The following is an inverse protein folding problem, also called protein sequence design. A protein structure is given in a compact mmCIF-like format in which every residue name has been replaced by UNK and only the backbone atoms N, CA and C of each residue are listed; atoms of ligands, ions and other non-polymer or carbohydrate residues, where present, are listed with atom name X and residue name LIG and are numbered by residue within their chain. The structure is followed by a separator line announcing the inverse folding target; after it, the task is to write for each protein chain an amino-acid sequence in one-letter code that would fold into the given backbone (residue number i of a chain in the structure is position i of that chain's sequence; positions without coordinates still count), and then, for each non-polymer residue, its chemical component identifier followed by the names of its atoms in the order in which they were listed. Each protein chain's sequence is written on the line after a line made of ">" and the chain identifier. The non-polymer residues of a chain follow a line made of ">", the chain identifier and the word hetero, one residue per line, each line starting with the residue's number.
data_IF_583448017893
#
_entry.id   IF_583448017893
#
_cell.length_a   1.000
_cell.length_b   1.000
_cell.length_c   1.000
_cell.angle_alpha   90.00
_cell.angle_beta   90.00
_cell.angle_gamma   90.00
#
_symmetry.space_group_name_H-M   'P 1'
#
loop_
_entity.id
_entity.type
_entity.pdbx_description
1 polymer ?
#
# COMPACT_ATOMS: atom_id res chain seq x y z
N UNK A 1 50.21 -37.12 17.32
CA UNK A 1 49.56 -38.04 16.65
C UNK A 1 48.41 -38.97 17.62
N UNK A 2 48.46 -39.70 18.99
CA UNK A 2 47.45 -40.32 18.82
C UNK A 2 46.33 -39.92 19.47
N UNK A 3 45.73 -38.31 19.60
CA UNK A 3 44.78 -37.31 20.00
C UNK A 3 43.80 -37.32 18.49
N UNK A 4 44.79 -36.96 17.90
CA UNK A 4 44.40 -36.95 16.67
C UNK A 4 43.51 -38.28 15.62
N UNK A 5 44.37 -39.38 15.85
CA UNK A 5 43.60 -40.95 15.38
C UNK A 5 42.68 -40.93 16.48
N UNK A 6 42.66 -40.42 17.37
CA UNK A 6 41.11 -40.94 18.61
C UNK A 6 40.21 -40.10 18.14
N UNK A 7 40.29 -38.75 17.41
CA UNK A 7 39.38 -38.01 17.14
C UNK A 7 38.74 -38.82 15.69
N UNK A 8 39.81 -39.14 14.73
CA UNK A 8 39.18 -39.62 13.50
C UNK A 8 38.57 -41.06 13.68
N UNK A 9 38.88 -41.65 14.63
CA UNK A 9 38.26 -43.20 15.12
C UNK A 9 36.93 -42.54 15.89
N UNK A 10 36.99 -41.60 16.99
CA UNK A 10 35.12 -41.36 17.16
C UNK A 10 34.81 -40.59 16.00
N UNK A 11 35.29 -39.98 15.48
CA UNK A 11 34.26 -39.81 14.31
C UNK A 11 33.59 -40.38 13.23
N UNK A 12 34.28 -41.66 12.89
CA UNK A 12 34.03 -42.95 12.06
C UNK A 12 33.08 -43.94 13.02
N UNK A 13 33.46 -43.70 14.51
CA UNK A 13 32.13 -44.52 15.47
C UNK A 13 30.91 -43.87 15.09
N UNK A 14 30.86 -42.57 15.83
CA UNK A 14 29.64 -41.65 15.90
C UNK A 14 29.32 -41.31 14.52
N UNK A 15 29.40 -41.54 13.32
CA UNK A 15 29.15 -40.48 12.48
C UNK A 15 28.29 -39.86 12.32
N UNK A 16 27.12 -40.74 12.69
CA UNK A 16 25.51 -40.07 12.45
C UNK A 16 25.25 -38.78 13.39
N UNK A 17 26.30 -39.17 14.41
CA UNK A 17 26.01 -37.77 15.78
C UNK A 17 26.73 -36.66 15.09
N UNK A 18 27.95 -37.21 14.56
CA UNK A 18 28.78 -36.18 14.13
C UNK A 18 28.62 -35.29 12.92
N UNK A 19 27.56 -35.72 11.91
CA UNK A 19 26.91 -35.21 10.76
C UNK A 19 26.17 -34.66 11.45
N UNK A 20 24.96 -34.39 12.48
CA UNK A 20 23.89 -33.81 13.36
C UNK A 20 25.05 -32.40 13.51
N UNK A 21 25.93 -32.69 14.53
CA UNK A 21 26.79 -31.64 15.05
C UNK A 21 27.38 -30.68 13.78
N UNK A 22 27.75 -31.38 12.83
CA UNK A 22 28.05 -30.45 11.43
C UNK A 22 27.09 -29.35 10.94
N UNK A 23 25.94 -29.89 11.15
CA UNK A 23 24.72 -29.38 10.42
C UNK A 23 24.00 -28.39 11.28
N UNK A 24 24.34 -28.57 12.40
CA UNK A 24 23.69 -27.91 13.33
C UNK A 24 25.04 -26.39 13.89
N UNK A 25 26.37 -26.95 13.71
CA UNK A 25 27.18 -25.92 13.66
C UNK A 25 27.30 -24.85 12.03
N UNK A 26 26.80 -25.74 11.16
CA UNK A 26 26.94 -24.53 10.15
C UNK A 26 25.51 -24.06 9.67
N UNK A 27 24.32 -24.34 10.91
CA UNK A 27 23.18 -23.29 10.40
C UNK A 27 23.51 -22.51 11.38
N UNK A 28 23.73 -23.24 12.86
CA UNK A 28 24.03 -22.03 13.68
C UNK A 28 24.96 -20.93 13.44
N UNK A 29 26.11 -21.13 12.64
CA UNK A 29 26.73 -19.94 12.45
C UNK A 29 26.54 -19.28 11.22
N UNK A 30 25.65 -19.71 10.37
CA UNK A 30 25.01 -18.81 9.38
C UNK A 30 24.02 -17.85 9.94
N UNK A 31 23.35 -18.56 11.03
CA UNK A 31 22.02 -17.60 11.81
C UNK A 31 22.95 -16.49 12.40
N UNK A 32 23.68 -16.54 13.08
CA UNK A 32 24.73 -15.80 13.78
C UNK A 32 24.82 -14.44 13.21
N UNK A 33 25.93 -14.70 11.98
CA UNK A 33 26.26 -14.36 10.64
C UNK A 33 25.08 -13.50 10.47
N UNK A 34 24.02 -13.88 10.12
CA UNK A 34 22.76 -13.21 9.61
C UNK A 34 22.04 -12.21 10.77
N UNK A 35 22.71 -12.17 11.80
CA UNK A 35 22.35 -11.46 13.20
C UNK A 35 23.05 -10.52 12.94
N UNK A 36 24.24 -10.80 13.17
CA UNK A 36 25.81 -10.14 12.94
C UNK A 36 25.46 -8.87 11.83
N UNK A 37 25.24 -9.47 10.58
CA UNK A 37 24.51 -8.45 9.32
C UNK A 37 23.72 -7.57 9.63
N UNK A 38 22.48 -7.91 10.37
CA UNK A 38 21.41 -7.66 10.68
C UNK A 38 21.83 -6.28 11.71
N UNK A 39 22.60 -6.31 12.48
CA UNK A 39 23.41 -5.25 13.97
C UNK A 39 24.16 -4.40 12.86
N UNK A 40 24.58 -4.69 11.87
CA UNK A 40 25.86 -3.91 11.54
C UNK A 40 24.58 -2.85 10.23
N UNK A 41 24.03 -3.04 9.26
CA UNK A 41 22.49 -2.78 9.05
C UNK A 41 22.10 -1.40 9.84
N UNK A 42 21.48 -1.72 10.58
CA UNK A 42 20.88 -0.91 12.13
C UNK A 42 22.27 0.15 12.60
N UNK A 43 22.79 -0.85 12.78
CA UNK A 43 24.38 0.72 13.19
C UNK A 43 24.18 1.83 12.07
N UNK A 44 24.26 1.25 10.72
CA UNK A 44 24.82 2.13 9.29
C UNK A 44 23.78 3.34 9.47
N UNK A 45 22.49 2.71 9.52
CA UNK A 45 21.12 3.51 9.47
C UNK A 45 21.16 4.19 10.59
N UNK A 46 21.20 4.05 12.34
CA UNK A 46 21.46 5.05 12.72
C UNK A 46 22.42 5.94 12.60
N UNK A 47 23.82 5.92 12.42
CA UNK A 47 24.98 6.42 11.95
C UNK A 47 24.31 7.75 10.93
N UNK A 48 23.60 7.57 9.71
CA UNK A 48 22.87 8.00 9.01
C UNK A 48 22.00 9.02 9.12
N UNK A 49 21.30 8.54 9.96
CA UNK A 49 20.14 9.57 10.57
C UNK A 49 20.39 10.46 12.06
N UNK A 50 21.70 9.84 12.68
CA UNK A 50 22.75 11.31 13.14
C UNK A 50 23.47 12.22 12.73
N UNK A 51 23.56 12.06 11.41
CA UNK A 51 23.92 13.02 10.57
C UNK A 51 23.27 14.12 10.08
N UNK A 52 21.56 13.71 10.10
CA UNK A 52 20.55 14.58 10.02
C UNK A 52 20.32 15.51 11.33
N UNK A 53 20.41 14.70 12.29
CA UNK A 53 20.17 15.50 13.61
C UNK A 53 21.09 15.98 14.28
N UNK A 54 21.51 15.85 13.84
CA UNK A 54 23.14 16.91 14.10
C UNK A 54 22.80 18.26 13.63
N UNK A 55 21.61 18.67 12.11
CA UNK A 55 21.90 20.13 11.54
C UNK A 55 21.29 21.10 12.72
N UNK A 56 21.77 21.94 12.43
CA UNK A 56 21.52 23.01 12.99
C UNK A 56 20.41 24.08 12.29
N UNK A 57 19.45 24.02 13.46
CA UNK A 57 17.89 24.83 13.34
C UNK A 57 18.04 26.06 14.08
N UNK A 58 17.74 27.10 13.59
CA UNK A 58 17.25 28.44 14.21
C UNK A 58 16.68 28.38 15.04
N UNK A 59 17.17 29.12 16.36
CA UNK A 59 15.92 29.27 17.69
C UNK A 59 14.55 29.83 17.23
N UNK A 60 14.22 30.39 16.30
CA UNK A 60 12.65 30.76 16.30
C UNK A 60 12.08 29.82 14.98
N UNK A 61 12.39 28.31 14.53
CA UNK A 61 12.35 27.96 13.83
C UNK A 61 11.72 26.04 14.79
N UNK A 62 10.42 25.99 14.83
CA UNK A 62 10.04 24.86 15.62
C UNK A 62 10.77 23.93 14.90
N UNK A 63 10.67 22.53 15.75
CA UNK A 63 10.83 21.28 15.15
C UNK A 63 9.67 20.56 14.67
N UNK A 64 9.80 19.85 13.15
CA UNK A 64 8.63 18.66 13.20
C UNK A 64 8.09 18.40 13.39
N UNK A 65 6.89 17.75 13.30
CA UNK A 65 6.32 17.18 14.52
C UNK A 65 5.82 16.37 13.39
N UNK A 66 6.03 14.97 13.74
CA UNK A 66 5.74 13.64 13.12
C UNK A 66 4.80 12.89 14.02
N UNK A 67 3.80 12.46 13.01
CA UNK A 67 2.76 11.20 14.03
C UNK A 67 2.76 9.88 13.16
N UNK A 68 3.33 8.46 14.05
CA UNK A 68 3.47 7.41 13.57
C UNK A 68 2.15 6.03 13.81
N UNK A 69 1.33 6.29 13.26
CA UNK A 69 0.31 4.72 13.30
C UNK A 69 1.09 4.12 13.07
N UNK A 70 1.03 3.25 14.18
CA UNK A 70 1.80 1.87 14.45
C UNK A 70 0.93 0.71 14.87
N UNK A 71 0.28 -0.34 13.90
CA UNK A 71 -0.27 -1.37 13.99
C UNK A 71 0.54 -2.65 14.77
N UNK A 72 0.62 -3.04 16.05
CA UNK A 72 0.94 -3.85 16.66
C UNK A 72 1.02 -5.49 15.96
N UNK A 73 -0.61 -5.64 15.55
CA UNK A 73 -1.43 -7.09 15.13
C UNK A 73 -0.34 -7.49 14.18
N UNK A 74 -0.05 -6.11 13.10
CA UNK A 74 0.89 -6.69 11.82
C UNK A 74 1.38 -7.32 11.91
N UNK A 75 2.25 -8.58 10.61
CA UNK A 75 3.12 -9.39 10.44
C UNK A 75 3.08 -10.50 11.71
N UNK A 76 1.85 -11.47 12.28
CA UNK A 76 1.16 -11.94 13.55
C UNK A 76 1.80 -11.81 14.41
N UNK A 77 1.86 -10.14 14.88
CA UNK A 77 2.12 -9.55 16.51
C UNK A 77 3.51 -9.45 16.84
N UNK A 78 4.57 -9.56 15.33
CA UNK A 78 5.76 -9.15 15.32
C UNK A 78 5.71 -7.69 15.09
N UNK A 79 5.25 -7.18 14.63
CA UNK A 79 5.35 -5.66 14.04
C UNK A 79 5.89 -4.82 14.87
N UNK A 80 5.09 -4.84 16.15
CA UNK A 80 5.79 -3.77 17.36
C UNK A 80 7.71 -3.95 17.36
N UNK A 81 7.92 -5.24 17.98
CA UNK A 81 9.11 -5.35 18.16
C UNK A 81 9.90 -5.02 16.97
N UNK A 82 9.91 -5.55 15.95
CA UNK A 82 10.19 -4.83 14.70
C UNK A 82 10.22 -3.62 14.55
N UNK A 83 9.80 -2.51 14.80
CA UNK A 83 9.44 -1.45 14.60
C UNK A 83 10.41 -0.73 15.59
N UNK A 84 10.16 -0.83 17.37
CA UNK A 84 11.08 -0.49 18.18
C UNK A 84 12.87 -0.86 17.68
N UNK A 85 12.76 -1.97 17.21
CA UNK A 85 14.34 -2.15 16.65
C UNK A 85 15.20 -1.92 15.65
N UNK A 86 14.24 -1.45 14.56
CA UNK A 86 14.87 -1.33 13.40
C UNK A 86 14.34 0.27 12.46
N UNK A 87 13.40 0.80 12.73
CA UNK A 87 12.97 2.07 12.88
C UNK A 87 12.72 3.23 13.72
N UNK A 88 12.00 2.58 14.92
CA UNK A 88 12.63 4.16 16.47
C UNK A 88 13.76 4.80 16.63
N UNK A 89 14.75 4.16 16.25
CA UNK A 89 16.04 4.35 16.52
C UNK A 89 16.34 5.71 15.80
N UNK A 90 15.92 5.38 14.31
CA UNK A 90 16.49 5.99 13.04
C UNK A 90 15.93 7.46 12.98
N UNK A 91 14.18 7.38 13.68
CA UNK A 91 12.75 8.42 13.75
C UNK A 91 13.75 9.26 15.13
N UNK A 92 14.27 8.52 15.96
CA UNK A 92 14.33 9.25 17.20
C UNK A 92 15.65 10.43 17.20
N UNK A 93 16.72 9.56 16.44
CA UNK A 93 18.10 10.25 15.85
C UNK A 93 18.12 11.10 15.50
N UNK A 94 16.68 11.31 14.32
CA UNK A 94 16.39 12.17 13.27
C UNK A 94 16.36 14.18 13.41
N UNK A 95 16.21 14.04 14.81
CA UNK A 95 15.72 15.25 15.32
C UNK A 95 14.27 15.65 15.14
N UNK A 96 13.66 14.66 14.48
CA UNK A 96 11.97 15.07 15.12
C UNK A 96 11.55 14.91 16.02
N UNK A 97 10.00 15.61 16.16
CA UNK A 97 9.27 15.52 17.29
C UNK A 97 8.18 14.24 17.18
N UNK A 98 8.47 13.00 17.92
CA UNK A 98 7.71 11.69 16.99
C UNK A 98 7.06 11.54 18.18
N UNK A 99 5.28 11.71 18.08
CA UNK A 99 4.33 10.82 18.35
C UNK A 99 4.03 9.69 17.79
N UNK A 100 4.10 8.67 19.03
CA UNK A 100 3.68 7.02 18.09
C UNK A 100 2.62 6.71 18.92
N UNK A 101 1.69 6.35 18.16
CA UNK A 101 -0.05 6.16 17.98
C UNK A 101 0.20 4.42 17.82
N UNK A 102 -0.26 3.76 18.91
CA UNK A 102 -0.54 2.20 18.69
C UNK A 102 -2.11 2.37 18.42
N UNK A 103 -2.53 1.12 16.66
CA UNK A 103 -3.69 1.13 16.90
C UNK A 103 -4.11 -0.62 17.59
N UNK A 104 -4.90 -0.47 18.54
CA UNK A 104 -5.81 -1.65 18.88
C UNK A 104 -6.58 -2.56 18.26
N UNK A 105 -6.73 -1.75 17.26
CA UNK A 105 -8.35 -2.94 16.77
C UNK A 105 -8.65 -1.76 15.21
N UNK A 106 -9.27 -2.48 14.33
CA UNK A 106 -9.53 -2.38 12.87
C UNK A 106 -10.47 -1.03 12.88
N UNK A 107 -10.08 0.00 12.33
CA UNK A 107 -10.62 1.35 12.58
C UNK A 107 -10.31 2.19 13.68
N UNK A 108 -9.67 1.97 14.29
CA UNK A 108 -9.01 2.86 15.82
C UNK A 108 -7.97 4.11 14.59
N UNK A 109 -7.46 3.58 14.01
CA UNK A 109 -6.73 4.65 12.93
C UNK A 109 -7.67 5.62 12.03
N UNK A 110 -8.52 5.30 11.81
CA UNK A 110 -9.76 6.04 10.93
C UNK A 110 -10.07 7.29 11.95
N UNK A 111 -10.79 6.65 12.78
CA UNK A 111 -11.32 7.77 13.99
C UNK A 111 -10.71 8.52 14.65
N UNK A 112 -9.26 7.95 14.89
CA UNK A 112 -8.57 8.71 15.74
C UNK A 112 -7.42 9.80 14.20
N UNK A 113 -7.47 9.75 13.49
CA UNK A 113 -7.03 10.22 12.18
C UNK A 113 -8.26 11.76 11.70
N UNK A 114 -9.62 11.34 12.36
CA UNK A 114 -10.59 12.33 12.26
C UNK A 114 -10.35 13.37 13.22
N UNK A 115 -9.99 12.66 14.38
CA UNK A 115 -9.77 13.54 15.36
C UNK A 115 -8.55 14.75 15.65
N UNK A 116 -7.66 14.00 15.11
CA UNK A 116 -6.54 14.69 15.22
C UNK A 116 -5.75 15.67 14.80
N UNK A 117 -4.94 16.66 15.42
CA UNK A 117 -4.58 18.06 15.28
C UNK A 117 -3.47 17.78 13.79
N UNK A 118 -3.09 19.60 13.04
CA UNK A 118 -2.01 19.63 12.43
C UNK A 118 -0.97 19.16 12.95
N UNK A 119 -0.56 17.78 12.05
CA UNK A 119 0.95 17.51 12.22
C UNK A 119 1.96 17.61 10.77
N UNK A 120 3.17 17.81 10.81
CA UNK A 120 3.97 18.01 9.34
C UNK A 120 4.12 17.05 8.66
N UNK A 121 3.93 15.90 9.35
CA UNK A 121 4.60 14.49 8.83
C UNK A 121 3.41 13.31 9.68
N UNK A 122 2.95 12.23 8.26
CA UNK A 122 2.35 11.44 8.89
C UNK A 122 3.34 10.37 8.27
N UNK A 123 3.27 9.37 9.37
CA UNK A 123 4.57 7.66 9.18
C UNK A 123 3.38 6.85 9.42
N UNK A 124 3.37 6.24 8.61
CA UNK A 124 2.07 4.65 8.81
C UNK A 124 3.84 3.50 8.80
N UNK A 125 3.25 2.70 10.07
CA UNK A 125 4.04 1.71 10.26
C UNK A 125 2.93 0.41 10.53
N UNK A 126 2.77 -0.60 9.31
CA UNK A 126 2.13 -1.72 9.23
C UNK A 126 1.86 -2.28 7.81
N UNK A 127 1.34 -3.13 7.39
CA UNK A 127 0.93 -3.47 6.30
C UNK A 127 -0.05 -2.54 5.67
N UNK A 128 -0.47 -3.52 4.13
CA UNK A 128 -1.38 -2.38 2.80
C UNK A 128 -2.62 -2.38 3.60
N UNK A 129 -3.46 -2.70 4.53
CA UNK A 129 -4.78 -2.09 4.88
C UNK A 129 -4.31 -1.23 6.13
N UNK A 130 -3.40 -1.57 7.01
CA UNK A 130 -2.76 -0.20 7.81
C UNK A 130 -2.80 1.02 7.08
N UNK A 131 -2.53 0.94 6.12
CA UNK A 131 -2.54 1.72 4.96
C UNK A 131 -3.67 2.68 4.29
N UNK A 132 -4.19 1.44 3.90
CA UNK A 132 -5.71 1.76 3.91
C UNK A 132 -6.45 2.85 4.84
N UNK A 133 -6.09 2.56 6.12
CA UNK A 133 -7.02 2.77 7.28
C UNK A 133 -6.88 4.12 7.53
N UNK A 134 -5.33 4.39 7.35
CA UNK A 134 -4.98 5.58 7.25
C UNK A 134 -5.59 6.70 6.65
N UNK A 135 -5.43 6.28 5.17
CA UNK A 135 -6.13 7.22 3.94
C UNK A 135 -7.11 7.22 3.82
N UNK A 136 -8.29 6.33 4.56
CA UNK A 136 -9.39 6.74 4.64
C UNK A 136 -9.74 7.30 5.95
N UNK A 137 -9.24 7.06 6.70
CA UNK A 137 -9.27 8.47 7.78
C UNK A 137 -8.88 9.57 7.35
N UNK A 138 -7.90 9.75 6.79
CA UNK A 138 -7.32 11.26 6.33
C UNK A 138 -7.91 12.05 5.53
N UNK A 139 -8.94 11.26 4.13
CA UNK A 139 -9.64 11.75 2.64
C UNK A 139 -10.77 11.82 3.27
N UNK A 140 -11.76 11.24 4.76
CA UNK A 140 -12.85 11.88 5.43
C UNK A 140 -13.01 12.69 5.86
N UNK A 141 -11.54 13.45 6.37
CA UNK A 141 -11.82 14.37 6.81
C UNK A 141 -12.61 16.15 5.74
N UNK A 142 -13.06 16.81 7.05
CA UNK A 142 -13.79 18.12 6.24
C UNK A 142 -12.48 19.06 5.82
N UNK A 143 -11.39 18.75 6.80
CA UNK A 143 -10.37 19.52 6.14
C UNK A 143 -9.39 18.71 4.83
N UNK A 144 -10.11 17.68 4.27
CA UNK A 144 -8.91 17.14 3.55
C UNK A 144 -7.91 17.57 2.80
N UNK A 145 -8.38 18.89 2.08
CA UNK A 145 -7.63 19.50 0.81
C UNK A 145 -6.45 19.97 1.70
N UNK A 146 -6.18 20.33 2.84
CA UNK A 146 -4.79 20.61 3.89
C UNK A 146 -4.06 19.83 4.07
N UNK A 147 -5.17 18.71 4.46
CA UNK A 147 -3.89 17.55 5.17
C UNK A 147 -3.66 16.77 3.65
N UNK A 148 -4.27 16.58 2.74
CA UNK A 148 -3.76 15.49 1.34
C UNK A 148 -2.47 16.19 0.93
N UNK A 149 -2.02 17.12 1.66
CA UNK A 149 -0.97 18.17 1.26
C UNK A 149 0.70 17.23 2.04
N UNK A 150 -0.09 16.88 3.34
CA UNK A 150 0.94 16.39 4.36
C UNK A 150 1.81 15.09 3.50
N UNK A 151 3.15 15.32 3.65
CA UNK A 151 3.47 14.01 2.70
C UNK A 151 3.36 13.13 4.12
N UNK A 152 3.35 11.50 3.42
CA UNK A 152 2.74 10.37 4.18
C UNK A 152 3.95 9.40 3.66
N UNK A 153 4.62 9.40 5.23
CA UNK A 153 5.67 8.03 5.23
C UNK A 153 5.52 6.84 5.29
N UNK A 154 5.80 5.90 4.69
CA UNK A 154 5.27 4.41 4.67
C UNK A 154 6.66 3.04 5.43
N UNK A 155 6.55 2.50 6.57
CA UNK A 155 7.40 1.65 7.22
C UNK A 155 6.43 0.36 6.86
N UNK A 156 7.10 -0.35 6.01
CA UNK A 156 6.51 -1.82 5.70
C UNK A 156 6.92 -2.65 6.81
N UNK A 157 5.85 -2.95 7.52
CA UNK A 157 6.46 -4.24 8.84
C UNK A 157 5.47 -5.36 8.07
N UNK A 158 5.26 -5.37 7.29
CA UNK A 158 4.01 -6.95 6.55
C UNK A 158 5.27 -7.28 5.98
N UNK A 159 4.65 -8.64 6.08
CA UNK A 159 6.12 -9.71 4.85
C UNK A 159 5.53 -9.32 3.71
N UNK A 160 4.79 -8.85 2.55
CA UNK A 160 4.48 -8.29 1.08
C UNK A 160 3.91 -7.36 1.70
N UNK A 161 4.36 -6.26 0.87
CA UNK A 161 3.79 -5.19 0.68
C UNK A 161 3.50 -4.58 -0.65
N UNK A 162 2.44 -4.18 -1.25
CA UNK A 162 3.04 -3.83 -3.15
C UNK A 162 3.26 -2.14 -2.98
N UNK A 163 2.49 -1.33 -1.84
CA UNK A 163 3.17 -0.09 -2.17
C UNK A 163 4.90 -0.18 -1.83
N UNK A 164 4.92 -1.12 -0.74
CA UNK A 164 6.78 -1.17 -0.24
C UNK A 164 7.72 -1.19 -1.96
N UNK A 165 7.32 -1.97 -2.42
CA UNK A 165 8.01 -2.88 -4.10
C UNK A 165 8.04 -1.37 -4.95
N UNK A 166 7.37 -0.45 -4.65
CA UNK A 166 7.20 1.10 -5.30
C UNK A 166 8.11 2.21 -4.87
N UNK A 167 8.11 2.49 -3.65
CA UNK A 167 8.49 3.55 -3.01
C UNK A 167 9.59 3.00 -2.57
N UNK A 168 10.39 2.16 -2.86
CA UNK A 168 12.13 1.51 -2.30
C UNK A 168 12.15 0.65 -3.21
N UNK A 169 13.70 0.28 -3.20
CA UNK A 169 14.52 -0.45 -3.57
C UNK A 169 13.84 -2.16 -3.04
N UNK A 170 13.62 -3.13 -4.14
CA UNK A 170 13.34 -4.27 -3.52
C UNK A 170 14.64 -5.03 -2.84
N UNK A 171 14.58 -5.39 -1.64
CA UNK A 171 15.71 -6.21 -1.07
C UNK A 171 14.70 -7.41 0.22
N UNK A 172 15.83 -8.28 0.13
CA UNK A 172 15.15 -9.49 0.65
C UNK A 172 15.11 -9.24 2.45
N UNK A 173 16.13 -9.19 2.50
CA UNK A 173 16.35 -8.50 4.16
C UNK A 173 15.26 -7.41 4.70
N UNK A 174 13.96 -7.95 6.06
CA UNK A 174 13.53 -7.57 6.15
C UNK A 174 13.85 -6.06 6.75
N UNK A 175 14.78 -6.13 7.53
CA UNK A 175 15.25 -5.15 8.77
C UNK A 175 15.95 -4.04 7.70
N UNK A 176 16.58 -4.51 6.33
CA UNK A 176 16.99 -3.55 4.97
C UNK A 176 15.73 -2.97 4.85
N UNK A 177 14.74 -3.75 4.15
CA UNK A 177 13.32 -2.82 3.84
C UNK A 177 13.16 -1.67 5.01
N UNK A 178 12.63 -2.24 6.13
CA UNK A 178 12.50 -1.03 7.24
C UNK A 178 13.13 -0.14 7.69
N UNK A 179 15.06 -0.13 7.54
CA UNK A 179 15.34 0.84 7.89
C UNK A 179 15.70 1.59 6.44
N UNK A 180 16.08 1.46 5.16
CA UNK A 180 16.07 2.25 3.91
C UNK A 180 14.03 2.68 3.97
N UNK A 181 13.15 2.30 3.96
CA UNK A 181 11.97 3.10 4.29
C UNK A 181 11.92 4.15 5.40
N UNK A 182 12.80 3.73 6.41
CA UNK A 182 12.62 4.63 7.58
C UNK A 182 14.08 6.24 6.95
N UNK A 183 14.96 5.55 6.29
CA UNK A 183 15.78 7.01 5.90
C UNK A 183 15.32 7.68 4.88
N UNK A 184 14.27 6.90 4.18
CA UNK A 184 13.68 7.62 2.89
C UNK A 184 12.89 8.94 3.50
N UNK A 185 12.20 8.57 4.63
CA UNK A 185 11.51 9.39 4.81
C UNK A 185 11.74 10.94 5.47
N UNK A 186 13.63 10.59 6.19
CA UNK A 186 14.53 11.12 7.02
C UNK A 186 14.83 12.16 5.28
N UNK A 187 15.35 11.63 4.25
CA UNK A 187 15.88 12.45 2.95
C UNK A 187 15.07 13.16 2.82
N UNK A 188 13.94 12.71 2.92
CA UNK A 188 12.43 14.11 2.47
C UNK A 188 11.75 14.47 0.82
N UNK A 189 12.48 12.93 0.18
CA UNK A 189 12.29 13.12 -1.02
C UNK A 189 10.81 12.41 -1.37
N UNK A 190 9.87 13.04 -2.04
CA UNK A 190 8.30 12.75 -1.85
C UNK A 190 7.72 12.80 -3.59
N UNK A 191 6.72 11.86 -3.52
CA UNK A 191 6.27 11.25 -4.82
C UNK A 191 4.73 11.17 -4.76
N UNK A 192 3.92 12.10 -5.61
CA UNK A 192 2.47 11.82 -5.64
C UNK A 192 2.18 10.32 -5.99
N UNK A 193 1.19 10.11 -5.52
CA UNK A 193 0.57 8.65 -5.53
C UNK A 193 -1.20 8.81 -5.90
N UNK A 194 -1.74 8.22 -7.03
CA UNK A 194 -3.12 8.41 -7.10
C UNK A 194 -3.97 7.69 -6.13
N UNK A 195 -5.05 7.92 -5.96
CA UNK A 195 -5.61 7.34 -4.70
C UNK A 195 -7.20 6.68 -5.56
N UNK A 196 -7.82 5.36 -5.09
CA UNK A 196 -9.13 5.05 -5.72
C UNK A 196 -10.34 5.84 -4.56
N UNK A 197 -11.05 6.27 -5.09
CA UNK A 197 -12.51 6.45 -4.10
C UNK A 197 -13.30 5.64 -4.56
N UNK A 198 -14.00 4.70 -3.58
CA UNK A 198 -15.14 3.54 -3.81
C UNK A 198 -16.11 3.69 -2.84
N UNK A 199 -17.22 4.31 -3.44
CA UNK A 199 -18.11 4.56 -2.40
C UNK A 199 -19.55 3.71 -3.11
N UNK A 200 -19.73 2.97 -1.64
CA UNK A 200 -21.08 2.46 -1.59
C UNK A 200 -22.29 2.90 -1.61
N UNK A 201 -23.54 2.08 -1.94
CA UNK A 201 -24.59 3.18 -1.75
C UNK A 201 -25.14 4.10 -0.38
N UNK A 202 -24.83 3.22 0.51
CA UNK A 202 -25.28 3.12 2.03
C UNK A 202 -24.28 3.57 2.75
N UNK A 203 -22.75 3.25 2.57
CA UNK A 203 -21.30 3.11 3.48
C UNK A 203 -20.90 4.92 3.22
N UNK A 204 -20.28 5.02 3.96
CA UNK A 204 -19.37 6.34 3.38
C UNK A 204 -17.87 5.51 2.72
N UNK A 205 -17.56 6.32 1.58
CA UNK A 205 -16.37 6.74 0.87
C UNK A 205 -15.37 5.93 1.32
N UNK A 206 -14.59 4.63 0.98
CA UNK A 206 -13.49 3.97 1.56
C UNK A 206 -12.34 4.48 0.11
N UNK A 207 -11.29 4.58 0.61
CA UNK A 207 -10.31 5.21 0.17
C UNK A 207 -9.08 3.74 -0.53
N UNK A 208 -8.56 3.69 -1.91
CA UNK A 208 -7.53 2.70 -1.56
C UNK A 208 -6.41 2.88 -2.46
N UNK A 209 -5.07 3.07 -2.18
CA UNK A 209 -3.72 3.21 -2.76
C UNK A 209 -3.92 2.17 -4.18
N UNK A 210 -3.94 0.81 -3.79
CA UNK A 210 -3.27 -0.13 -4.61
C UNK A 210 -4.65 -0.58 -5.72
N UNK A 211 -5.91 -1.38 -5.23
CA UNK A 211 -6.96 -1.95 -6.03
C UNK A 211 -8.40 -2.07 -4.97
N UNK A 212 -8.91 -2.78 -5.93
CA UNK A 212 -10.10 -3.46 -5.48
C UNK A 212 -10.01 -4.60 -6.27
N UNK A 213 -10.00 -5.41 -5.46
CA UNK A 213 -10.24 -7.23 -5.95
C UNK A 213 -11.59 -8.22 -5.43
N UNK A 214 -12.74 -8.59 -6.86
CA UNK A 214 -13.34 -9.34 -6.47
C UNK A 214 -13.21 -10.89 -6.91
N UNK A 215 -13.18 -11.88 -6.61
CA UNK A 215 -13.83 -13.50 -7.13
C UNK A 215 -12.90 -14.52 -6.17
N UNK A 216 -12.69 -15.54 -7.21
CA UNK A 216 -12.19 -16.76 -6.87
C UNK A 216 -11.18 -16.51 -6.13
N UNK A 217 -9.81 -15.97 -6.66
CA UNK A 217 -8.82 -15.97 -6.52
C UNK A 217 -8.18 -15.09 -4.65
N UNK A 218 -9.03 -14.09 -4.74
CA UNK A 218 -9.18 -13.33 -3.35
C UNK A 218 -9.70 -14.08 -2.44
N UNK A 219 -11.11 -14.60 -2.40
CA UNK A 219 -11.77 -15.80 -1.57
C UNK A 219 -10.47 -16.80 -1.29
N UNK A 220 -10.20 -17.96 -2.36
CA UNK A 220 -8.93 -18.62 -2.09
C UNK A 220 -7.97 -18.17 -0.72
N UNK A 221 -7.21 -16.75 -1.43
CA UNK A 221 -5.98 -15.99 -0.56
C UNK A 221 -6.28 -15.89 0.59
N UNK A 222 -7.57 -15.54 1.04
CA UNK A 222 -8.43 -15.06 2.51
C UNK A 222 -8.23 -16.66 3.05
N UNK A 223 -9.04 -17.61 2.68
CA UNK A 223 -8.47 -19.24 3.32
C UNK A 223 -7.02 -19.82 3.15
N UNK A 224 -6.04 -19.36 2.19
CA UNK A 224 -4.85 -19.79 2.33
C UNK A 224 -4.15 -19.46 3.89
N UNK A 225 -5.11 -19.06 4.76
CA UNK A 225 -4.09 -18.79 6.10
C UNK A 225 -4.77 -20.24 7.17
N UNK A 226 -6.02 -20.83 6.62
CA UNK A 226 -6.61 -21.89 7.36
C UNK A 226 -5.70 -22.97 7.44
N UNK A 227 -4.89 -23.17 6.26
CA UNK A 227 -3.93 -24.52 5.58
C UNK A 227 -2.80 -23.96 6.16
N UNK A 228 -2.36 -23.44 7.27
CA UNK A 228 -1.38 -23.31 8.01
C UNK A 228 -0.62 -24.90 8.52
N UNK A 229 -1.04 -25.66 8.50
CA UNK A 229 -0.64 -27.14 8.48
C UNK A 229 0.49 -27.54 7.14
N UNK A 230 0.11 -27.10 6.01
CA UNK A 230 0.38 -27.53 4.85
C UNK A 230 1.66 -26.60 4.31
N UNK A 231 2.21 -25.85 5.28
CA UNK A 231 3.61 -25.42 5.34
C UNK A 231 4.00 -24.74 3.34
N UNK A 232 4.94 -25.38 3.09
CA UNK A 232 4.94 -24.43 1.56
C UNK A 232 4.03 -24.57 0.44
N UNK A 233 3.35 -25.84 0.72
CA UNK A 233 2.14 -26.27 -0.14
C UNK A 233 0.53 -25.82 -0.32
N UNK A 234 0.78 -24.72 0.83
CA UNK A 234 -0.47 -24.07 1.58
C UNK A 234 -1.42 -23.53 0.15
N UNK A 235 -0.70 -22.41 -0.14
CA UNK A 235 -0.64 -21.40 -1.83
C UNK A 235 -1.71 -22.30 -2.38
N UNK A 236 -0.69 -23.52 -2.94
CA UNK A 236 -1.19 -24.31 -3.76
C UNK A 236 -2.54 -25.45 -3.34
N UNK A 237 -2.63 -25.68 -2.20
CA UNK A 237 -3.71 -26.69 -1.74
C UNK A 237 -4.52 -25.81 -1.50
N UNK A 238 -4.60 -24.59 -1.00
CA UNK A 238 -5.79 -23.98 -0.99
C UNK A 238 -7.04 -23.76 -2.67
N UNK A 239 -5.86 -22.87 -3.30
CA UNK A 239 -6.66 -23.20 -4.84
C UNK A 239 -6.91 -24.50 -5.17
N UNK A 240 -6.25 -25.76 -5.09
CA UNK A 240 -6.54 -27.08 -5.49
C UNK A 240 -8.12 -27.36 -4.86
N UNK A 241 -8.32 -27.37 -3.12
CA UNK A 241 -9.32 -27.90 -3.00
C UNK A 241 -10.23 -26.59 -3.07
N UNK A 242 -9.96 -25.45 -3.33
CA UNK A 242 -11.51 -24.81 -3.75
C UNK A 242 -11.94 -25.44 -5.34
N UNK A 243 -11.04 -25.81 -6.23
CA UNK A 243 -11.17 -26.47 -7.26
C UNK A 243 -11.95 -27.61 -6.86
N UNK A 244 -12.18 -28.30 -6.03
CA UNK A 244 -13.13 -29.59 -5.72
C UNK A 244 -13.87 -29.26 -5.13
N UNK A 245 -14.23 -28.15 -4.33
CA UNK A 245 -15.44 -27.75 -3.83
C UNK A 245 -16.57 -27.76 -5.06
N UNK A 246 -16.28 -26.41 -5.85
CA UNK A 246 -16.86 -26.00 -6.58
C UNK A 246 -16.39 -25.60 -7.90
N UNK A 247 -16.58 -26.12 -9.59
CA UNK A 247 -15.71 -24.82 -10.67
C UNK A 247 -16.72 -25.37 -11.56
N UNK A 248 -16.54 -24.35 -12.45
CA UNK A 248 -16.41 -23.14 -12.18
C UNK A 248 -16.88 -21.70 -11.72
N UNK A 249 -16.14 -21.75 -10.50
CA UNK A 249 -16.39 -20.41 -9.75
C UNK A 249 -16.54 -18.89 -10.74
N UNK A 250 -17.90 -18.66 -10.95
CA UNK A 250 -17.77 -17.30 -12.03
C UNK A 250 -18.93 -16.61 -11.62
N UNK A 251 -18.07 -15.21 -11.18
CA UNK A 251 -18.93 -14.43 -10.75
C UNK A 251 -19.32 -13.43 -12.23
N UNK A 252 -20.90 -13.11 -12.35
CA UNK A 252 -21.70 -11.72 -13.33
C UNK A 252 -21.92 -10.57 -12.56
N UNK A 253 -21.48 -9.57 -13.68
CA UNK A 253 -22.00 -8.35 -13.06
C UNK A 253 -21.75 -7.08 -14.25
N UNK A 254 -22.15 -6.24 -14.37
CA UNK A 254 -22.01 -5.24 -15.16
C UNK A 254 -21.29 -4.12 -14.59
N UNK A 255 -20.64 -3.62 -15.91
CA UNK A 255 -19.70 -2.54 -15.44
C UNK A 255 -19.72 -1.72 -16.65
N UNK A 256 -20.05 -0.29 -15.90
CA UNK A 256 -20.10 1.25 -17.06
C UNK A 256 -18.79 1.72 -16.61
N UNK A 257 -18.62 2.11 -17.11
CA UNK A 257 -17.07 3.20 -17.43
C UNK A 257 -16.99 4.27 -18.22
N UNK A 258 -16.13 5.29 -17.95
CA UNK A 258 -15.69 6.24 -18.49
C UNK A 258 -13.92 6.13 -19.27
N UNK A 259 -13.82 6.62 -20.35
CA UNK A 259 -12.35 6.64 -20.66
C UNK A 259 -11.17 7.09 -20.01
N UNK A 260 -10.42 6.88 -20.18
CA UNK A 260 -9.18 8.38 -19.70
C UNK A 260 -9.57 9.36 -19.48
N UNK A 261 -8.99 10.16 -18.56
CA UNK A 261 -9.15 11.08 -18.86
C UNK A 261 -7.98 12.29 -19.11
N UNK A 262 -7.81 13.14 -20.02
CA UNK A 262 -6.34 13.98 -20.27
C UNK A 262 -6.32 14.92 -18.94
N UNK A 263 -4.79 14.75 -19.02
CA UNK A 263 -4.29 15.27 -17.19
C UNK A 263 -4.73 17.08 -17.43
N UNK A 264 -5.00 17.72 -17.02
CA UNK A 264 -5.14 19.01 -16.39
C UNK A 264 -3.52 19.95 -16.45
N UNK A 265 -3.06 20.54 -17.04
CA UNK A 265 -1.65 21.14 -16.82
C UNK A 265 -2.08 21.52 -15.58
N UNK A 266 -0.41 21.26 -14.81
CA UNK A 266 0.03 21.46 -13.52
C UNK A 266 0.49 22.70 -13.36
N UNK A 267 -1.31 23.90 -13.08
CA UNK A 267 -1.10 25.38 -12.57
C UNK A 267 0.32 25.50 -11.30
N UNK A 268 0.77 26.02 -11.22
CA UNK A 268 2.00 26.62 -9.90
C UNK A 268 1.02 26.69 -9.05
N UNK A 269 1.33 25.97 -7.76
CA UNK A 269 1.10 26.14 -6.69
C UNK A 269 0.85 27.71 -6.49
N UNK A 270 0.61 28.83 -6.63
CA UNK A 270 0.28 30.43 -6.05
C UNK A 270 -0.73 30.44 -5.00
N UNK A 271 -0.05 30.30 -4.06
CA UNK A 271 -0.20 30.66 -2.92
C UNK A 271 -1.16 31.71 -2.73
N UNK A 272 -2.62 31.80 -3.47
CA UNK A 272 -3.70 32.92 -3.30
C UNK A 272 -2.79 34.60 -2.37
N UNK A 273 -1.61 34.90 -2.40
CA UNK A 273 -1.90 36.04 -1.27
C UNK A 273 -3.06 37.04 -0.94
N UNK A 274 -3.15 36.77 0.93
CA UNK A 274 -3.65 37.04 1.16
C UNK A 274 -4.24 38.82 0.76
N UNK A 275 -6.03 38.63 -0.04
CA UNK A 275 -5.97 40.23 -0.61
C UNK A 275 -6.34 40.74 0.45
N UNK A 276 -6.05 42.06 0.28
CA UNK A 276 -6.36 42.94 1.27
C UNK A 276 -7.57 43.33 1.73
N UNK A 277 -7.65 43.70 3.19
CA UNK A 277 -8.74 43.74 4.20
C UNK A 277 -9.71 44.47 3.06
N UNK A 278 -9.97 45.79 2.66
CA UNK A 278 -10.75 46.33 1.83
C UNK A 278 -11.36 45.74 0.30
N UNK A 279 -10.57 45.01 0.19
CA UNK A 279 -11.37 43.94 -0.75
C UNK A 279 -11.65 42.30 -0.24
N UNK A 280 -11.31 41.91 1.03
CA UNK A 280 -12.47 40.99 1.58
C UNK A 280 -13.65 41.89 2.45
N UNK A 281 -13.56 42.79 2.90
CA UNK A 281 -15.08 43.62 3.29
C UNK A 281 -15.74 44.02 2.58
N UNK A 282 -15.32 44.54 1.20
CA UNK A 282 -15.82 44.39 -0.52
C UNK A 282 -16.66 43.13 -0.75
N UNK A 283 -15.98 42.34 -0.95
CA UNK A 283 -16.54 40.72 -0.94
C UNK A 283 -17.90 40.35 0.06
N UNK A 284 -17.41 40.70 1.25
CA UNK A 284 -18.35 39.98 2.28
C UNK A 284 -19.56 40.95 2.46
N UNK A 285 -19.57 42.53 1.65
CA UNK A 285 -20.64 43.01 2.06
C UNK A 285 -21.32 42.95 -0.02
N UNK A 286 -20.70 42.63 -0.36
CA UNK A 286 -21.17 42.10 -2.01
C UNK A 286 -21.53 40.39 -2.05
N UNK A 287 -21.47 39.35 -1.37
CA UNK A 287 -21.81 38.37 -0.63
C UNK A 287 -23.09 38.70 -0.08
N UNK A 288 -23.04 39.62 0.71
CA UNK A 288 -24.13 39.80 1.85
C UNK A 288 -25.68 40.44 0.84
N UNK A 289 -25.27 41.23 -0.26
CA UNK A 289 -26.28 42.00 -1.00
C UNK A 289 -26.33 40.90 -2.05
N UNK A 290 -25.04 40.09 -2.98
CA UNK A 290 -25.60 39.22 -3.78
C UNK A 290 -26.87 38.36 -3.07
N UNK A 291 -27.85 38.21 -4.19
CA UNK A 291 -28.75 37.02 -4.27
C UNK A 291 -28.16 35.62 -4.90
N UNK A 292 -28.21 34.51 -3.66
CA UNK A 292 -27.76 33.08 -4.42
C UNK A 292 -27.77 33.06 -5.59
N UNK A 293 -26.82 32.95 -6.59
CA UNK A 293 -26.86 32.66 -7.32
C UNK A 293 -26.92 31.13 -7.22
N UNK A 294 -28.59 30.80 -8.34
CA UNK A 294 -28.32 29.17 -8.97
C UNK A 294 -27.72 29.25 -9.53
N UNK A 295 -26.47 28.13 -9.00
CA UNK A 295 -25.76 27.75 -10.06
C UNK A 295 -26.53 27.35 -11.50
N UNK A 296 -26.06 27.48 -12.24
CA UNK A 296 -26.66 27.78 -13.89
C UNK A 296 -25.94 25.93 -13.77
N UNK A 297 -26.54 25.37 -14.21
CA UNK A 297 -25.82 24.01 -13.96
C UNK A 297 -24.84 23.45 -15.41
N UNK A 298 -23.78 23.71 -15.05
CA UNK A 298 -23.08 23.52 -16.13
C UNK A 298 -23.61 22.53 -17.37
N UNK A 299 -23.59 22.23 -18.20
CA UNK A 299 -24.09 21.16 -18.87
C UNK A 299 -22.76 20.49 -19.08
N UNK A 300 -23.77 19.61 -18.46
CA UNK A 300 -22.54 17.98 -18.67
C UNK A 300 -22.44 17.72 -19.69
N UNK A 301 -21.21 18.07 -20.38
CA UNK A 301 -21.46 17.14 -22.10
C UNK A 301 -21.63 15.94 -21.85
N UNK A 302 -22.53 15.37 -22.54
CA UNK A 302 -23.14 13.86 -22.29
C UNK A 302 -21.94 13.04 -22.36
N UNK A 303 -21.52 12.68 -21.03
CA UNK A 303 -20.16 11.81 -20.60
C UNK A 303 -20.79 10.48 -21.23
N UNK A 304 -19.93 9.42 -22.04
CA UNK A 304 -20.72 8.86 -23.21
C UNK A 304 -19.65 7.75 -22.51
N UNK A 305 -20.60 6.93 -21.30
CA UNK A 305 -20.66 5.91 -20.58
C UNK A 305 -20.69 4.54 -21.59
N UNK A 306 -19.50 3.91 -21.37
CA UNK A 306 -19.70 2.56 -21.91
C UNK A 306 -20.29 1.33 -20.95
N UNK A 307 -21.39 0.79 -21.31
CA UNK A 307 -21.42 -0.44 -20.66
C UNK A 307 -20.77 -1.87 -21.04
N UNK A 308 -20.34 -2.59 -20.13
CA UNK A 308 -19.81 -3.53 -20.90
C UNK A 308 -20.65 -4.83 -19.69
N UNK A 309 -21.44 -5.89 -19.91
CA UNK A 309 -21.53 -7.45 -19.61
C UNK A 309 -20.27 -8.17 -18.86
N UNK A 310 -20.08 -8.57 -18.15
CA UNK A 310 -19.04 -9.41 -17.10
C UNK A 310 -19.57 -10.90 -17.11
N UNK A 311 -18.82 -11.58 -17.32
CA UNK A 311 -18.58 -13.49 -16.64
C UNK A 311 -17.44 -13.26 -16.06
N UNK A 312 -16.41 -13.64 -15.14
CA UNK A 312 -15.15 -13.49 -15.13
C UNK A 312 -15.11 -14.29 -13.87
N UNK A 313 -13.41 -14.85 -13.29
CA UNK A 313 -12.73 -15.58 -12.13
C UNK A 313 -12.80 -14.74 -11.28
N UNK A 314 -12.25 -13.37 -12.03
CA UNK A 314 -11.58 -12.61 -11.07
C UNK A 314 -11.73 -11.23 -11.53
N UNK A 315 -12.10 -10.12 -11.00
CA UNK A 315 -12.21 -9.14 -11.69
C UNK A 315 -11.02 -7.82 -10.29
N UNK A 316 -10.18 -7.33 -11.29
CA UNK A 316 -9.54 -6.70 -10.53
C UNK A 316 -9.55 -5.04 -10.94
N UNK A 317 -9.55 -3.88 -10.05
CA UNK A 317 -9.61 -3.00 -10.36
C UNK A 317 -8.11 -2.12 -9.67
N UNK A 318 -7.31 -1.48 -10.39
CA UNK A 318 -6.39 -1.02 -9.39
C UNK A 318 -5.47 0.06 -10.12
N UNK A 319 -4.51 0.76 -8.99
CA UNK A 319 -4.07 2.01 -9.39
C UNK A 319 -2.70 1.88 -10.60
N UNK A 320 -2.37 3.03 -11.22
CA UNK A 320 -0.89 2.53 -11.61
C UNK A 320 -0.19 2.79 -10.74
N UNK A 321 0.00 2.71 -10.10
CA UNK A 321 1.04 3.25 -8.55
C UNK A 321 2.34 1.86 -8.63
N UNK A 322 1.70 0.85 -9.47
CA UNK A 322 3.19 -0.38 -9.27
C UNK A 322 3.91 0.24 -10.39
N UNK A 323 4.16 0.97 -11.24
CA UNK A 323 4.93 1.19 -12.20
C UNK A 323 4.25 2.74 -12.40
N UNK A 324 4.74 3.54 -11.45
CA UNK A 324 4.52 5.21 -11.52
C UNK A 324 5.42 5.65 -12.69
N UNK A 325 5.02 6.61 -13.53
CA UNK A 325 5.66 7.67 -14.72
C UNK A 325 4.71 8.66 -14.41
N UNK A 326 5.80 9.61 -13.94
CA UNK A 326 5.40 10.84 -13.60
C UNK A 326 5.22 11.58 -14.55
N UNK A 327 5.62 11.71 -15.98
CA UNK A 327 5.81 11.83 -17.45
C UNK A 327 4.27 11.86 -18.19
N UNK A 328 3.40 10.52 -17.45
CA UNK A 328 2.31 10.52 -18.13
C UNK A 328 1.06 11.45 -18.43
N UNK A 329 0.83 11.30 -19.65
CA UNK A 329 0.07 12.21 -20.29
C UNK A 329 -1.59 12.55 -19.92
N UNK A 330 -2.22 10.96 -19.28
CA UNK A 330 -3.56 10.21 -19.22
C UNK A 330 -3.63 10.11 -17.86
N UNK A 331 -4.72 10.34 -17.30
CA UNK A 331 -4.76 9.83 -15.40
C UNK A 331 -6.15 8.91 -15.79
N UNK A 332 -5.35 7.49 -15.40
CA UNK A 332 -6.87 5.96 -15.89
C UNK A 332 -6.34 5.03 -14.56
N UNK A 333 -7.11 3.96 -14.16
CA UNK A 333 -7.19 3.58 -13.83
C UNK A 333 -6.90 2.17 -14.53
N UNK A 334 -6.82 1.30 -13.87
CA UNK A 334 -6.58 -0.29 -15.06
C UNK A 334 -7.35 -1.30 -14.41
N UNK A 335 -8.32 -1.84 -15.04
CA UNK A 335 -9.42 -2.96 -14.92
C UNK A 335 -9.15 -3.65 -15.54
N UNK A 336 -8.32 -4.69 -14.92
CA UNK A 336 -8.85 -6.22 -15.60
C UNK A 336 -9.49 -7.27 -15.09
N UNK A 337 -10.24 -7.78 -16.49
CA UNK A 337 -11.33 -8.93 -16.19
C UNK A 337 -10.62 -10.34 -16.49
N UNK A 338 -10.20 -10.96 -15.85
CA UNK A 338 -10.10 -12.13 -16.13
C UNK A 338 -10.82 -13.39 -16.46
N UNK A 339 -11.01 -13.94 -17.75
CA UNK A 339 -11.84 -15.18 -18.51
C UNK A 339 -12.26 -15.83 -17.50
N UNK A 340 -13.47 -16.70 -17.77
CA UNK A 340 -14.04 -17.75 -16.75
C UNK A 340 -13.49 -18.61 -17.75
N UNK A 341 -12.87 -19.29 -18.58
CA UNK A 341 -12.34 -20.13 -19.58
C UNK A 341 -10.93 -20.89 -18.81
N UNK A 342 -10.59 -20.38 -17.52
CA UNK A 342 -8.79 -20.63 -17.31
C UNK A 342 -9.40 -22.12 -16.84
N UNK A 343 -8.02 -23.19 -17.37
CA UNK A 343 -8.21 -24.89 -17.08
C UNK A 343 -7.81 -24.43 -15.34
N UNK A 344 -8.01 -25.61 -14.44
CA UNK A 344 -7.76 -26.41 -13.81
C UNK A 344 -6.18 -25.89 -12.56
N UNK A 345 -5.71 -26.55 -13.68
CA UNK A 345 -4.20 -26.08 -13.57
C UNK A 345 -3.53 -25.26 -13.72
N UNK A 346 -3.84 -24.20 -14.51
CA UNK A 346 -3.60 -23.11 -14.80
C UNK A 346 -4.62 -22.18 -13.29
N UNK A 347 -5.62 -22.63 -12.74
CA UNK A 347 -5.98 -21.52 -11.76
C UNK A 347 -5.18 -21.80 -10.78
N UNK A 348 -4.95 -23.22 -10.53
CA UNK A 348 -3.49 -23.54 -8.88
C UNK A 348 -2.03 -22.29 -9.11
N UNK A 349 -1.68 -22.49 -10.49
CA UNK A 349 -0.44 -22.02 -10.55
C UNK A 349 -0.27 -20.63 -10.70
N UNK A 350 -1.38 -19.70 -11.69
CA UNK A 350 -1.90 -18.41 -11.22
C UNK A 350 -2.11 -17.77 -9.97
N UNK A 351 -2.79 -18.63 -9.21
CA UNK A 351 -3.35 -18.45 -7.98
C UNK A 351 -2.41 -18.06 -6.91
N UNK A 352 -1.26 -18.98 -7.02
CA UNK A 352 -0.29 -18.95 -6.43
C UNK A 352 0.42 -17.60 -6.63
N UNK A 353 1.25 -17.28 -7.98
CA UNK A 353 1.89 -15.96 -8.70
C UNK A 353 0.75 -14.75 -8.00
N UNK A 354 -0.57 -14.78 -8.08
CA UNK A 354 -1.59 -13.88 -7.62
C UNK A 354 -1.32 -13.63 -6.19
N UNK A 355 -0.89 -14.63 -5.33
CA UNK A 355 -0.74 -14.43 -3.89
C UNK A 355 0.50 -13.46 -3.88
N UNK A 356 1.63 -14.15 -4.89
CA UNK A 356 3.12 -12.98 -4.05
C UNK A 356 2.97 -11.64 -5.07
N UNK A 357 2.08 -11.41 -5.82
CA UNK A 357 1.56 -10.43 -6.60
C UNK A 357 0.53 -10.12 -7.25
N UNK A 358 -0.65 -9.47 -6.57
CA UNK A 358 -1.83 -9.22 -6.42
C UNK A 358 -2.19 -8.47 -7.92
N UNK A 359 -1.05 -7.62 -8.22
CA UNK A 359 -1.75 -6.93 -9.34
C UNK A 359 -1.13 -7.81 -10.77
N UNK A 360 -1.29 -8.41 -10.73
CA UNK A 360 -0.43 -9.36 -11.90
C UNK A 360 -1.92 -9.78 -13.18
N UNK A 361 -1.92 -9.41 -13.89
CA UNK A 361 -2.91 -9.56 -14.95
C UNK A 361 -2.62 -10.30 -15.71
N UNK A 362 -3.07 -11.41 -15.88
CA UNK A 362 -2.83 -12.93 -16.69
C UNK A 362 -2.93 -12.61 -18.02
N UNK A 363 -2.14 -13.69 -19.20
CA UNK A 363 -1.86 -13.19 -20.45
C UNK A 363 -3.78 -13.88 -20.28
N UNK A 364 -4.58 -14.00 -22.12
CA UNK A 364 -5.80 -13.45 -21.65
C UNK A 364 -6.84 -13.12 -21.26
N UNK A 365 -6.24 -12.08 -20.81
CA UNK A 365 -7.21 -11.13 -19.36
C UNK A 365 -7.62 -9.84 -20.45
N UNK A 366 -8.83 -9.49 -20.56
CA UNK A 366 -9.29 -8.21 -20.99
C UNK A 366 -8.51 -7.30 -19.73
N UNK A 367 -8.25 -5.66 -20.77
CA UNK A 367 -7.80 -4.70 -19.39
C UNK A 367 -8.32 -3.30 -20.60
N UNK A 368 -9.15 -3.14 -19.67
CA UNK A 368 -10.08 -2.10 -19.88
C UNK A 368 -9.37 -0.38 -18.93
N UNK A 369 -9.25 0.58 -19.53
CA UNK A 369 -8.62 1.69 -19.10
C UNK A 369 -9.62 2.97 -18.75
N UNK A 370 -9.78 3.43 -17.60
CA UNK A 370 -11.23 4.50 -17.16
C UNK A 370 -10.41 5.05 -16.21
N UNK A 371 -11.09 6.41 -15.91
CA UNK A 371 -10.99 7.07 -15.42
C UNK A 371 -12.27 7.52 -13.94
N UNK A 372 -13.30 6.99 -13.95
CA UNK A 372 -14.63 6.32 -13.31
C UNK A 372 -14.97 5.29 -13.62
N UNK A 373 -15.66 4.06 -12.91
CA UNK A 373 -16.59 3.44 -13.18
C UNK A 373 -17.37 2.95 -12.40
N UNK A 374 -18.59 2.01 -12.73
CA UNK A 374 -19.99 1.83 -11.85
C UNK A 374 -20.03 0.24 -12.12
N UNK A 375 -19.65 -0.44 -11.13
CA UNK A 375 -19.52 -1.97 -10.60
C UNK A 375 -21.29 -2.27 -10.40
N UNK A 376 -21.83 -2.68 -11.07
CA UNK A 376 -23.28 -3.22 -10.48
C UNK A 376 -23.39 -4.54 -10.08
N UNK A 377 -23.67 -5.46 -9.21
CA UNK A 377 -23.28 -6.57 -8.98
C UNK A 377 -25.45 -7.35 -8.67
N UNK A 378 -25.31 -8.21 -9.54
CA UNK A 378 -27.03 -9.01 -9.42
C UNK A 378 -27.38 -8.85 -7.87
N UNK A 379 -28.69 -9.13 -7.64
CA UNK A 379 -29.30 -9.36 -6.18
C UNK A 379 -28.81 -10.14 -5.70
N UNK A 380 -28.49 -10.26 -4.66
CA UNK A 380 -28.11 -11.79 -4.00
C UNK A 380 -27.01 -12.17 -4.01
N UNK A 381 -25.63 -11.59 -4.56
CA UNK A 381 -24.68 -12.06 -4.97
C UNK A 381 -23.96 -12.01 -3.09
N UNK A 382 -23.92 -13.49 -2.95
CA UNK A 382 -23.37 -12.95 -1.88
C UNK A 382 -21.46 -13.20 -2.18
N UNK A 383 -20.80 -12.22 -1.08
CA UNK A 383 -19.45 -12.02 -1.73
C UNK A 383 -18.65 -10.86 -1.26
N UNK A 384 -17.43 -10.98 -0.83
CA UNK A 384 -16.68 -9.93 -0.33
C UNK A 384 -15.48 -9.47 -1.24
N UNK A 385 -15.82 -8.35 -0.99
CA UNK A 385 -14.51 -7.29 -2.06
C UNK A 385 -13.60 -7.36 -0.91
N UNK A 386 -12.02 -7.30 -1.73
CA UNK A 386 -10.97 -7.41 -1.29
C UNK A 386 -10.06 -5.93 -1.73
N UNK A 387 -10.79 -4.86 -0.36
CA UNK A 387 -9.96 -3.33 -0.81
C UNK A 387 -8.51 -3.30 -0.22
N UNK A 388 -7.38 -3.45 -1.05
CA UNK A 388 -5.51 -2.98 -0.06
C UNK A 388 -5.39 -4.22 0.80
N UNK A 389 -6.21 -5.55 0.92
CA UNK A 389 -5.89 -6.83 1.50
C UNK A 389 -6.98 -6.91 2.86
N UNK A 390 -7.97 -5.94 2.82
CA UNK A 390 -9.12 -6.21 3.88
C UNK A 390 -10.05 -6.31 3.33
N UNK A 391 -11.18 -7.15 3.84
CA UNK A 391 -12.39 -7.36 3.49
C UNK A 391 -13.67 -6.66 3.35
N UNK A 392 -14.18 -6.02 2.90
CA UNK A 392 -15.80 -5.14 2.82
C UNK A 392 -16.64 -6.40 1.86
N UNK A 393 -18.23 -5.86 2.08
CA UNK A 393 -18.99 -6.84 2.13
C UNK A 393 -19.50 -6.19 0.28
N UNK A 394 -19.58 -7.38 -0.39
CA UNK A 394 -20.03 -7.12 -2.01
C UNK A 394 -21.29 -6.23 -1.85
N UNK A 395 -21.46 -4.96 -2.63
CA UNK A 395 -22.01 -4.44 -3.01
C UNK A 395 -21.85 -3.25 -4.29
N UNK A 396 -23.26 -3.33 -4.74
CA UNK A 396 -22.92 -2.50 -6.44
C UNK A 396 -21.87 -0.61 -5.38
N UNK A 397 -20.56 -0.51 -6.32
CA UNK A 397 -20.17 0.73 -5.81
C UNK A 397 -19.93 1.28 -7.03
N UNK A 398 -19.56 2.28 -6.79
CA UNK A 398 -19.11 3.60 -7.87
C UNK A 398 -17.36 3.64 -7.75
N UNK A 399 -17.11 3.83 -8.75
CA UNK A 399 -15.16 4.05 -8.60
C UNK A 399 -14.98 4.86 -8.91
N UNK A 400 -14.13 5.45 -8.25
CA UNK A 400 -13.51 7.25 -8.96
C UNK A 400 -11.97 7.18 -9.03
N UNK A 401 -11.09 7.03 -9.73
CA UNK A 401 -9.70 7.86 -10.01
C UNK A 401 -9.49 9.33 -9.06
N UNK A 402 -8.82 9.13 -8.15
CA UNK A 402 -8.11 10.86 -7.20
C UNK A 402 -6.63 10.64 -8.18
N UNK A 403 -6.58 11.56 -9.26
CA UNK A 403 -5.03 11.35 -9.31
C UNK A 403 -4.02 12.14 -8.50
N UNK A 404 -2.88 11.67 -8.08
CA UNK A 404 -1.74 12.61 -7.28
C UNK A 404 -2.43 12.72 -5.66
N UNK A 405 -3.64 12.53 -5.47
CA UNK A 405 -4.11 12.91 -4.22
C UNK A 405 -3.33 13.05 -3.03
N UNK A 406 -2.12 12.34 -2.99
CA UNK A 406 -1.31 11.98 -1.72
C UNK A 406 0.09 11.92 -2.44
N UNK A 407 1.14 12.63 -0.76
CA UNK A 407 2.43 12.79 -1.46
C UNK A 407 2.76 11.39 -0.13
N UNK A 408 4.03 10.82 -0.81
CA UNK A 408 4.37 10.02 -0.18
C UNK A 408 5.70 9.74 -0.09
N UNK A 409 6.73 9.72 1.05
CA UNK A 409 8.09 9.40 0.88
C UNK A 409 8.72 8.03 0.33
N UNK A 410 9.75 8.63 -1.03
CA UNK A 410 9.92 7.27 -2.03
C UNK A 410 11.62 7.71 -1.38
N UNK A 411 12.32 6.49 -1.77
CA UNK A 411 13.72 6.41 -1.93
C UNK A 411 14.50 7.51 -3.00
N UNK A 412 14.91 8.06 -2.96
CA UNK A 412 16.02 8.92 -4.46
C UNK A 412 16.12 8.30 -5.27
N UNK A 413 16.72 7.39 -5.89
CA UNK A 413 16.48 5.92 -6.95
C UNK A 413 15.68 5.55 -7.51
N UNK A 414 14.74 5.56 -6.53
CA UNK A 414 13.45 5.21 -7.41
C UNK A 414 12.87 6.44 -7.91
N UNK A 415 12.84 7.97 -7.15
CA UNK A 415 12.24 8.73 -7.55
C UNK A 415 12.94 9.23 -9.07
N UNK A 416 14.24 8.66 -9.11
CA UNK A 416 14.81 8.93 -10.61
C UNK A 416 14.53 8.20 -11.66
N UNK A 417 14.08 6.84 -11.46
CA UNK A 417 13.75 5.99 -11.85
C UNK A 417 11.93 6.51 -12.75
N UNK A 418 11.26 6.79 -11.91
CA UNK A 418 9.87 7.07 -12.01
C UNK A 418 9.86 8.36 -12.70
N UNK A 419 10.81 9.17 -13.06
CA UNK A 419 11.06 10.39 -14.22
C UNK A 419 11.83 10.18 -15.32
N UNK A 420 12.42 9.19 -15.84
CA UNK A 420 12.67 8.92 -16.75
C UNK A 420 11.48 8.20 -17.21
N UNK A 421 11.16 8.58 -18.93
CA UNK A 421 10.38 8.01 -19.41
C UNK A 421 10.51 6.47 -19.91
N UNK A 422 9.44 5.41 -19.65
CA UNK A 422 9.59 4.41 -19.81
C UNK A 422 10.42 4.45 -21.44
N UNK A 423 10.94 3.64 -21.89
CA UNK A 423 12.15 2.96 -22.91
C UNK A 423 11.16 2.31 -23.41
N UNK A 424 10.24 2.64 -24.82
CA UNK A 424 9.23 2.03 -25.45
C UNK A 424 10.08 0.61 -25.74
#
# INVERSE_FOLDING_TARGET
>A
MAKVVRMFKTFKTHWKKTTVGVCLLTWGGNWLYGKHCDNLLRRAACQEAQVFGNQLIPSNMQVKKATVFLNPAACKGKARNLFEKNAAPILHLSGLDITIVKTDYEGQAKKLLELMENTDLIIIAGGDGTVQEVITGLLRRADEATFSKIPIGFIPLGKTSTLSQTLYPGSLNQVQRIADASLAILKGETVPLDVLQIKGEKEQPVFAVTGLRWGSYRDTGVKVSKYWYLGPLKTKAAHFFNTLKEWPQKHQASLTYLGPTKRPPEEPEEKPSRPALYRRIYRRLSLYWASPQKEIPQEATLEAWEEMQLSTIELSITTQNRQLDLTRTEDFMNICIEPDTVGKGDFINRGSQKMCDPQLCPEGSQCVYASRCILQLPEGTEGSFGIDSEEYEAMPVEVKLLPRKLQFFCDPRRREQMLQPAVQ
#
